data_IF_943515409400
#
_entry.id   IF_943515409400
#
_cell.length_a   1.000
_cell.length_b   1.000
_cell.length_c   1.000
_cell.angle_alpha   90.00
_cell.angle_beta   90.00
_cell.angle_gamma   90.00
#
_symmetry.space_group_name_H-M   'P 1'
#
loop_
_entity.id
_entity.type
_entity.pdbx_description
1 polymer ?
#
# COMPACT_ATOMS: atom_id res chain seq x y z
N UNK A 1 1.28 -8.48 24.09
CA UNK A 1 0.98 -7.34 23.30
C UNK A 1 2.31 -6.61 23.33
N UNK A 2 2.71 -6.45 21.63
CA UNK A 2 3.99 -5.87 21.51
C UNK A 2 3.18 -4.39 21.26
N UNK A 3 3.77 -3.99 22.30
CA UNK A 3 3.25 -2.26 22.90
C UNK A 3 4.24 -1.69 21.83
N UNK A 4 4.08 -0.59 20.42
CA UNK A 4 5.05 -0.33 19.53
C UNK A 4 6.18 -0.51 18.51
N UNK A 5 5.20 -1.62 17.79
CA UNK A 5 5.15 -2.06 16.81
C UNK A 5 4.07 -1.78 15.77
N UNK A 6 4.19 -0.72 15.26
CA UNK A 6 3.33 -0.53 13.51
C UNK A 6 3.62 -1.53 12.73
N UNK A 7 2.14 -1.65 11.83
CA UNK A 7 2.07 -2.20 11.14
C UNK A 7 3.16 -2.07 10.05
N UNK A 8 3.76 -3.06 9.08
CA UNK A 8 4.75 -2.61 8.31
C UNK A 8 3.96 -2.11 6.88
N UNK A 9 4.75 -1.94 5.81
CA UNK A 9 4.15 -2.02 4.77
C UNK A 9 3.67 -2.94 3.69
N UNK A 10 4.24 -4.34 3.86
CA UNK A 10 4.23 -5.37 3.50
C UNK A 10 2.33 -5.84 3.97
N UNK A 11 2.49 -5.84 5.46
CA UNK A 11 1.05 -6.26 6.20
C UNK A 11 -0.40 -5.24 5.07
N UNK A 12 -0.04 -4.28 4.36
CA UNK A 12 -1.02 -3.68 3.48
C UNK A 12 -1.27 -4.20 2.27
N UNK A 13 -0.54 -5.06 1.65
CA UNK A 13 0.37 -5.59 0.46
C UNK A 13 -0.71 -6.58 -0.25
N UNK A 14 -1.71 -6.60 1.36
CA UNK A 14 -2.62 -7.93 0.17
C UNK A 14 -3.71 -7.43 -0.59
N UNK A 15 -4.21 -5.70 -0.46
CA UNK A 15 -4.76 -5.01 -1.26
C UNK A 15 -4.28 -4.16 -2.09
N UNK A 16 -4.36 -3.80 -2.99
CA UNK A 16 -3.95 -2.35 -3.43
C UNK A 16 -5.06 -1.71 -4.71
N UNK A 17 -5.10 -0.47 -4.22
CA UNK A 17 -6.28 0.12 -5.18
C UNK A 17 -5.38 0.88 -6.10
N UNK A 18 -5.48 0.39 -7.33
CA UNK A 18 -4.98 0.90 -8.47
C UNK A 18 -5.87 2.02 -9.72
N UNK A 19 -5.11 2.63 -10.21
CA UNK A 19 -6.30 2.66 -11.94
C UNK A 19 -6.19 1.82 -12.39
N UNK A 20 -7.58 1.63 -12.96
CA UNK A 20 -7.66 0.55 -14.06
C UNK A 20 -7.61 0.84 -15.58
N UNK A 21 -6.57 0.36 -16.13
CA UNK A 21 -5.74 0.39 -17.23
C UNK A 21 -6.72 0.82 -18.48
N UNK A 22 -7.94 0.04 -18.78
CA UNK A 22 -8.65 0.22 -19.34
C UNK A 22 -10.08 1.54 -19.09
N UNK A 23 -10.47 2.36 -18.15
CA UNK A 23 -11.36 3.18 -17.66
C UNK A 23 -10.99 3.97 -16.70
N UNK A 24 -9.53 3.87 -16.17
CA UNK A 24 -9.00 4.57 -15.10
C UNK A 24 -10.13 4.84 -13.66
N UNK A 25 -11.21 4.15 -13.63
CA UNK A 25 -11.73 4.16 -11.87
C UNK A 25 -11.16 3.00 -11.88
N UNK A 26 -11.32 2.75 -10.21
CA UNK A 26 -10.85 2.46 -8.93
C UNK A 26 -11.01 0.99 -9.53
N UNK A 27 -9.90 0.18 -9.52
CA UNK A 27 -9.52 -1.30 -9.36
C UNK A 27 -8.55 -2.02 -8.21
N UNK A 28 -8.88 -3.56 -8.59
CA UNK A 28 -8.37 -3.87 -6.83
C UNK A 28 -7.14 -4.70 -7.17
N UNK A 29 -6.17 -4.93 -7.16
CA UNK A 29 -5.14 -5.88 -6.91
C UNK A 29 -5.25 -7.14 -5.67
N UNK A 30 -5.35 -8.16 -5.87
CA UNK A 30 -5.73 -8.87 -4.64
C UNK A 30 -5.31 -10.91 -4.75
N UNK A 31 -5.01 -11.33 -4.06
CA UNK A 31 -5.23 -13.10 -4.15
C UNK A 31 -6.64 -13.48 -4.10
N UNK A 32 -6.70 -14.22 -4.98
CA UNK A 32 -8.17 -14.11 -5.53
C UNK A 32 -8.83 -15.89 -4.32
N UNK A 33 -7.49 -16.88 -4.18
CA UNK A 33 -7.88 -18.21 -3.63
C UNK A 33 -6.66 -18.69 -2.15
N UNK A 34 -7.21 -16.82 -0.99
CA UNK A 34 -6.37 -16.64 -0.05
C UNK A 34 -6.57 -17.77 0.71
N UNK A 35 -5.83 -19.10 0.57
CA UNK A 35 -6.06 -20.10 2.14
C UNK A 35 -6.28 -19.86 3.12
N UNK A 36 -7.30 -20.43 3.93
CA UNK A 36 -7.67 -19.83 5.34
C UNK A 36 -6.22 -20.49 6.20
N UNK A 37 -5.82 -19.36 7.44
CA UNK A 37 -4.69 -19.35 7.77
C UNK A 37 -3.08 -19.72 6.94
N UNK A 38 -3.43 -18.35 5.78
CA UNK A 38 -2.21 -17.69 5.64
C UNK A 38 -2.47 -16.50 5.52
N UNK A 39 -2.62 -15.89 6.36
CA UNK A 39 -2.88 -14.26 6.60
C UNK A 39 -0.95 -13.18 6.87
N UNK A 40 -0.41 -14.45 7.30
CA UNK A 40 0.85 -13.54 6.91
C UNK A 40 1.32 -13.10 5.47
N UNK A 41 1.67 -12.09 5.69
CA UNK A 41 2.59 -11.03 4.40
C UNK A 41 3.25 -11.60 4.28
N UNK A 42 3.73 -12.93 4.87
CA UNK A 42 5.42 -13.07 3.75
C UNK A 42 5.38 -14.21 2.73
N UNK A 43 3.71 -14.74 3.35
CA UNK A 43 3.41 -15.73 1.94
C UNK A 43 2.35 -15.23 0.76
N UNK A 44 1.84 -13.86 0.82
CA UNK A 44 1.42 -13.35 -0.39
C UNK A 44 2.42 -13.18 -1.39
N UNK A 45 3.65 -12.97 -1.30
CA UNK A 45 4.61 -13.22 -2.35
C UNK A 45 4.68 -14.23 -3.46
N UNK A 46 3.81 -15.27 -2.81
CA UNK A 46 4.14 -16.98 -3.95
C UNK A 46 2.95 -16.95 -3.97
N UNK A 47 1.70 -16.17 -4.15
CA UNK A 47 0.54 -16.88 -4.37
C UNK A 47 -0.05 -15.63 -5.37
N UNK A 48 -0.34 -16.31 -6.51
CA UNK A 48 -1.29 -15.60 -7.63
C UNK A 48 -2.03 -14.36 -7.37
N UNK A 49 -2.30 -13.03 -8.46
CA UNK A 49 -2.31 -11.78 -7.73
C UNK A 49 -3.42 -11.61 -9.13
N UNK A 50 -4.84 -10.78 -8.63
CA UNK A 50 -5.90 -10.60 -9.45
C UNK A 50 -6.44 -9.51 -9.87
N UNK A 51 -6.02 -8.81 -10.57
CA UNK A 51 -6.91 -7.05 -11.17
C UNK A 51 -8.37 -7.18 -11.51
N UNK A 52 -8.81 -6.70 -10.62
CA UNK A 52 -10.43 -6.60 -10.80
C UNK A 52 -10.92 -5.08 -11.38
N UNK A 53 -11.57 -4.78 -12.12
CA UNK A 53 -11.99 -3.64 -12.22
C UNK A 53 -13.60 -3.79 -12.08
N UNK A 54 -14.25 -3.53 -11.49
CA UNK A 54 -15.79 -3.67 -10.55
C UNK A 54 -16.79 -2.54 -11.88
N UNK A 55 -16.17 -1.60 -12.35
CA UNK A 55 -16.67 -0.36 -12.74
C UNK A 55 -16.61 -0.97 -14.76
N UNK A 56 -15.91 -1.66 -14.90
CA UNK A 56 -15.43 -2.10 -16.32
C UNK A 56 -15.73 -3.52 -16.71
N UNK A 57 -15.45 -4.24 -15.61
CA UNK A 57 -15.42 -5.75 -15.46
C UNK A 57 -13.59 -6.08 -16.45
N UNK A 58 -13.03 -5.53 -15.84
CA UNK A 58 -11.60 -5.89 -16.73
C UNK A 58 -10.89 -6.84 -15.61
N UNK A 59 -10.61 -7.81 -15.80
CA UNK A 59 -9.46 -8.23 -15.30
C UNK A 59 -8.81 -9.25 -15.76
N UNK A 60 -7.32 -9.02 -14.93
CA UNK A 60 -6.15 -9.73 -15.67
C UNK A 60 -5.45 -10.70 -14.20
N UNK A 61 -5.07 -11.93 -14.06
CA UNK A 61 -4.38 -12.69 -13.16
C UNK A 61 -2.70 -12.68 -13.60
N UNK A 62 -2.23 -12.72 -12.57
CA UNK A 62 -0.51 -12.82 -12.83
C UNK A 62 -0.17 -13.63 -11.98
N UNK A 63 0.96 -14.43 -12.27
CA UNK A 63 1.59 -15.71 -11.55
C UNK A 63 3.07 -15.69 -11.25
N UNK A 64 3.64 -16.03 -10.07
CA UNK A 64 4.62 -15.89 -9.58
C UNK A 64 5.79 -16.44 -10.40
N UNK A 65 6.47 -16.10 -11.35
CA UNK A 65 7.37 -16.39 -12.45
C UNK A 65 8.95 -17.32 -12.14
N UNK A 66 9.29 -16.72 -11.00
CA UNK A 66 10.62 -17.24 -10.48
C UNK A 66 10.51 -18.15 -9.37
N UNK A 67 11.46 -19.34 -9.66
CA UNK A 67 11.40 -20.48 -8.64
C UNK A 67 12.87 -19.80 -7.52
N UNK A 68 12.22 -19.84 -6.05
CA UNK A 68 12.99 -19.69 -4.95
C UNK A 68 13.13 -21.16 -4.03
N UNK A 69 14.34 -21.50 -3.67
CA UNK A 69 13.96 -23.29 -3.17
C UNK A 69 13.09 -23.91 -3.96
N UNK A 70 11.91 -24.00 -2.73
CA UNK A 70 10.91 -25.30 -3.49
C UNK A 70 9.39 -24.46 -4.12
N UNK A 71 9.63 -23.15 -4.13
CA UNK A 71 8.40 -22.57 -3.88
C UNK A 71 8.36 -21.32 -5.24
N UNK A 72 7.36 -21.26 -5.59
CA UNK A 72 7.47 -20.44 -6.82
C UNK A 72 7.25 -18.54 -5.89
N UNK A 73 7.58 -17.77 -6.54
CA UNK A 73 7.65 -16.67 -5.87
C UNK A 73 7.45 -15.16 -6.80
N UNK A 74 7.30 -13.88 -6.92
CA UNK A 74 7.41 -13.02 -7.48
C UNK A 74 8.92 -12.13 -7.17
N UNK A 75 9.27 -11.83 -8.04
CA UNK A 75 10.67 -10.95 -8.12
C UNK A 75 10.87 -10.34 -6.95
N UNK A 76 11.84 -10.14 -6.33
CA UNK A 76 11.81 -9.20 -4.93
C UNK A 76 12.54 -7.79 -5.20
N UNK A 77 13.01 -7.50 -6.62
CA UNK A 77 12.71 -6.25 -6.92
C UNK A 77 11.50 -5.45 -7.12
N UNK A 78 10.43 -6.21 -7.26
CA UNK A 78 8.78 -6.20 -7.24
C UNK A 78 8.45 -5.38 -5.71
N UNK A 79 9.12 -5.78 -5.06
CA UNK A 79 8.83 -4.70 -3.85
C UNK A 79 9.70 -3.72 -3.31
N UNK A 80 10.49 -3.03 -4.05
CA UNK A 80 10.90 -1.77 -4.10
C UNK A 80 9.91 -1.01 -4.56
N UNK A 81 9.71 0.17 -3.42
CA UNK A 81 8.66 0.96 -3.15
C UNK A 81 8.53 1.98 -4.11
N UNK A 82 8.33 1.69 -5.75
CA UNK A 82 8.42 2.69 -6.38
C UNK A 82 7.22 3.77 -6.11
N UNK A 83 7.34 4.70 -5.95
CA UNK A 83 6.48 5.90 -5.38
C UNK A 83 4.88 6.39 -6.12
N UNK A 84 4.14 5.30 -5.93
CA UNK A 84 2.79 6.00 -6.47
C UNK A 84 2.46 4.45 -7.01
N UNK A 85 3.20 3.30 -7.36
CA UNK A 85 2.85 2.27 -8.18
C UNK A 85 2.47 1.12 -7.05
N UNK A 86 1.96 0.31 -7.74
CA UNK A 86 1.31 -1.18 -7.40
C UNK A 86 2.79 -1.85 -7.28
N UNK A 87 3.13 -3.19 -6.58
CA UNK A 87 4.35 -3.71 -6.36
C UNK A 87 4.08 -4.65 -8.11
N UNK A 88 3.09 -5.47 -8.66
CA UNK A 88 2.74 -6.76 -9.48
C UNK A 88 1.94 -6.52 -10.47
N UNK A 89 1.83 -5.36 -10.86
CA UNK A 89 1.15 -4.57 -12.39
C UNK A 89 1.85 -3.44 -13.02
N UNK A 90 2.47 -2.34 -11.87
CA UNK A 90 3.24 -1.56 -12.06
C UNK A 90 2.07 -0.30 -12.27
N UNK A 91 1.19 -0.47 -12.03
CA UNK A 91 -0.18 0.30 -12.50
C UNK A 91 -0.34 1.20 -11.35
N UNK A 92 -0.33 2.58 -11.53
CA UNK A 92 -0.51 3.88 -10.73
C UNK A 92 -1.42 3.32 -9.57
N UNK A 93 -1.14 3.69 -8.22
CA UNK A 93 -2.27 3.55 -7.38
C UNK A 93 -3.37 4.52 -7.23
N UNK A 94 -4.29 4.19 -6.96
CA UNK A 94 -6.11 4.71 -6.86
C UNK A 94 -5.15 6.05 -6.29
N UNK A 95 -5.22 5.78 -4.57
CA UNK A 95 -4.77 6.74 -3.53
C UNK A 95 -4.25 7.26 -3.53
N UNK A 96 -3.78 8.26 -4.56
CA UNK A 96 -2.53 9.19 -4.70
C UNK A 96 -2.72 10.70 -5.46
N UNK A 97 -1.90 11.66 -4.88
CA UNK A 97 -2.46 12.92 -4.78
C UNK A 97 -0.88 14.00 -4.70
N UNK A 98 -0.50 15.12 -5.51
CA UNK A 98 0.35 16.03 -4.93
C UNK A 98 0.38 16.77 -3.70
N UNK A 99 1.12 17.13 -3.27
CA UNK A 99 0.93 17.41 -1.51
C UNK A 99 2.12 18.11 -1.03
N UNK A 100 2.76 19.09 -1.03
CA UNK A 100 3.71 20.16 -0.36
C UNK A 100 5.03 19.62 -1.40
N UNK A 101 5.07 19.80 -3.04
CA UNK A 101 5.80 19.77 -3.91
C UNK A 101 6.63 18.07 -3.76
N UNK A 102 5.33 17.45 -3.32
CA UNK A 102 5.70 15.64 -2.97
C UNK A 102 4.59 14.82 -3.62
N UNK A 103 4.71 13.79 -3.95
CA UNK A 103 3.71 12.82 -4.17
C UNK A 103 3.46 11.90 -2.85
N UNK A 104 1.63 12.12 -2.90
CA UNK A 104 1.75 11.26 -1.63
C UNK A 104 0.52 10.36 -2.08
N UNK A 105 1.01 8.68 -1.56
CA UNK A 105 0.15 7.62 -1.82
C UNK A 105 -0.25 7.11 -1.18
N UNK A 106 -1.10 6.00 -0.58
CA UNK A 106 -1.13 4.52 0.23
C UNK A 106 -1.76 3.79 -1.13
N UNK A 107 -1.50 2.61 -0.17
CA UNK A 107 -2.23 0.96 -1.32
C UNK A 107 -3.23 1.10 -1.30
N UNK A 108 -4.35 0.93 0.17
CA UNK A 108 -5.44 1.19 0.39
C UNK A 108 -6.11 1.96 1.61
N UNK A 109 -7.22 1.89 1.71
CA UNK A 109 -7.75 2.60 2.96
C UNK A 109 -7.24 2.45 4.35
N UNK A 110 -7.11 1.26 4.44
CA UNK A 110 -6.71 0.79 5.68
C UNK A 110 -5.20 1.46 5.91
N UNK A 111 -4.31 1.38 5.34
CA UNK A 111 -2.91 2.65 5.24
C UNK A 111 -2.96 3.53 5.26
N UNK A 112 -4.04 3.84 4.34
CA UNK A 112 -4.23 5.64 4.60
C UNK A 112 -4.99 6.06 6.25
N UNK A 113 -5.47 5.08 6.33
CA UNK A 113 -6.46 6.04 7.92
C UNK A 113 -4.94 5.63 8.63
N UNK A 114 -4.04 4.28 9.15
CA UNK A 114 -3.20 4.12 10.20
C UNK A 114 -2.37 5.91 10.01
N UNK A 115 -1.89 5.70 8.80
CA UNK A 115 -1.14 7.24 8.38
C UNK A 115 -1.77 7.94 8.64
N UNK A 116 -3.18 8.51 8.42
CA UNK A 116 -3.88 9.92 8.98
C UNK A 116 -3.62 9.97 10.93
N UNK A 117 -4.30 8.75 11.41
CA UNK A 117 -3.69 8.82 12.80
C UNK A 117 -2.62 9.03 13.05
N UNK A 118 -1.64 8.40 12.84
CA UNK A 118 -0.25 9.17 13.34
C UNK A 118 0.23 10.13 12.53
N UNK A 119 -0.42 11.03 12.03
CA UNK A 119 -0.33 12.53 11.62
C UNK A 119 -0.87 13.19 12.55
N UNK A 120 -2.05 13.10 13.04
CA UNK A 120 -2.94 13.73 14.12
C UNK A 120 -2.11 13.84 15.64
N UNK A 121 -1.43 12.95 15.80
CA UNK A 121 -1.01 12.25 16.80
C UNK A 121 -0.37 14.22 16.95
N UNK A 122 -0.24 14.59 18.48
CA UNK A 122 0.90 15.68 18.42
C UNK A 122 1.70 15.28 19.27
N UNK A 123 1.72 14.34 20.41
CA UNK A 123 2.70 13.31 20.70
C UNK A 123 3.08 11.97 20.14
N UNK A 124 4.11 12.05 19.54
CA UNK A 124 4.27 10.54 18.28
C UNK A 124 5.05 9.60 19.73
N UNK A 125 4.62 8.55 19.30
CA UNK A 125 5.51 7.09 20.22
C UNK A 125 7.11 7.82 19.54
N UNK A 126 7.63 7.83 20.73
CA UNK A 126 9.30 7.47 20.13
C UNK A 126 10.03 5.91 20.22
N UNK A 127 10.57 5.34 19.66
CA UNK A 127 10.63 4.17 19.77
C UNK A 127 9.78 2.85 18.45
N UNK A 128 9.47 3.54 17.92
CA UNK A 128 8.68 2.71 16.93
C UNK A 128 9.84 1.85 15.97
N UNK A 129 9.13 0.75 15.59
CA UNK A 129 10.27 -0.10 15.12
C UNK A 129 10.41 0.24 13.96
N UNK A 130 12.07 0.31 13.17
CA UNK A 130 12.14 0.97 12.40
C UNK A 130 11.35 0.53 11.02
N UNK A 131 11.01 -0.83 10.37
CA UNK A 131 10.51 -1.30 9.24
C UNK A 131 8.89 -0.92 9.54
N UNK A 132 8.32 -0.25 10.63
CA UNK A 132 6.80 0.25 10.31
C UNK A 132 6.55 1.48 9.32
N UNK A 133 5.78 1.40 8.97
CA UNK A 133 4.99 1.97 7.85
C UNK A 133 4.97 3.57 8.16
N UNK A 134 4.90 4.23 9.25
CA UNK A 134 5.35 5.42 9.61
C UNK A 134 6.81 5.35 10.05
N UNK A 135 7.27 4.72 10.59
CA UNK A 135 9.04 5.06 10.51
C UNK A 135 9.74 5.01 9.46
N UNK A 136 9.27 4.45 8.52
CA UNK A 136 9.24 4.48 7.01
C UNK A 136 9.04 6.15 6.03
N UNK A 137 7.88 6.54 6.04
CA UNK A 137 7.47 7.89 6.27
C UNK A 137 8.42 8.95 5.89
N UNK A 138 8.57 9.60 4.15
CA UNK A 138 8.94 10.36 4.17
C UNK A 138 9.33 11.63 5.05
N UNK A 139 10.33 12.35 5.62
CA UNK A 139 10.58 13.46 6.39
C UNK A 139 9.61 14.26 5.95
N UNK A 140 9.44 15.08 4.65
CA UNK A 140 8.96 16.01 4.74
C UNK A 140 6.95 15.72 5.27
N UNK A 141 6.68 14.85 5.35
CA UNK A 141 5.37 14.22 6.09
C UNK A 141 5.30 14.13 7.92
N UNK A 142 6.68 14.30 8.31
CA UNK A 142 7.02 14.06 9.78
C UNK A 142 7.17 15.56 10.28
N UNK A 143 7.16 16.50 9.20
CA UNK A 143 6.90 18.06 9.34
C UNK A 143 5.99 18.57 10.38
N UNK A 144 6.19 19.18 11.48
CA UNK A 144 4.71 20.05 11.74
C UNK A 144 3.81 21.10 10.57
N UNK A 145 4.92 21.47 10.03
CA UNK A 145 4.87 23.09 9.31
C UNK A 145 3.75 22.07 7.85
N UNK A 146 4.06 20.70 7.77
CA UNK A 146 3.03 20.44 6.88
C UNK A 146 1.82 19.54 6.56
N UNK A 147 1.95 19.09 8.31
CA UNK A 147 0.64 18.35 8.97
C UNK A 147 -0.51 18.81 8.37
N UNK A 148 -1.03 20.46 8.55
CA UNK A 148 -2.52 20.34 7.56
C UNK A 148 -2.78 20.38 6.64
N UNK A 149 -1.64 20.78 5.69
CA UNK A 149 -1.94 20.37 3.95
C UNK A 149 -2.05 19.10 3.91
N UNK A 150 -0.99 18.02 4.52
CA UNK A 150 -0.98 16.65 4.14
C UNK A 150 -2.29 15.87 5.23
N UNK A 151 -2.92 16.50 5.90
CA UNK A 151 -4.36 16.23 6.42
C UNK A 151 -5.14 16.37 5.49
N UNK A 152 -5.57 17.90 5.38
CA UNK A 152 -6.39 18.11 4.01
C UNK A 152 -5.88 17.32 2.39
N UNK A 153 -5.16 17.20 2.13
CA UNK A 153 -4.81 16.39 1.20
C UNK A 153 -5.42 14.61 1.14
N UNK A 154 -5.19 13.88 2.67
CA UNK A 154 -5.74 12.93 2.90
C UNK A 154 -7.30 12.76 2.13
N UNK A 155 -8.09 13.98 3.29
CA UNK A 155 -9.27 13.82 3.29
C UNK A 155 -9.98 14.02 1.74
N UNK A 156 -8.74 14.83 1.01
CA UNK A 156 -9.61 14.76 -0.74
C UNK A 156 -9.64 13.24 -0.86
N UNK A 157 -8.45 12.90 -1.00
CA UNK A 157 -8.75 11.23 -1.24
C UNK A 157 -9.99 10.44 -0.64
N UNK A 158 -9.78 10.55 0.62
CA UNK A 158 -11.40 9.54 1.11
C UNK A 158 -12.98 10.12 0.57
N UNK A 159 -13.26 11.13 -0.43
CA UNK A 159 -13.79 11.77 -1.18
C UNK A 159 -14.25 11.09 -2.88
N UNK A 160 -12.82 10.12 -3.02
CA UNK A 160 -12.89 9.75 -4.54
C UNK A 160 -14.10 8.41 -4.43
#
# INVERSE_FOLDING_TARGET
>A
MLDGVGPTLLAYSDLFLVQCPKCRSCARIFTPNKAKGKDNPRYLGHESKRLLCVKCGYTKDIHPKQRWDNHWAFSHELYDVKQGVDWYFGLPLYLQTQCCGHKLWFFNYEHLFDIENYIKERVRPSGLYYLSAESRLPKWMKLSKYRGDVLKAITKLKCH
#
